data_IF_685977608795
#
_entry.id   IF_685977608795
#
_cell.length_a   1.000
_cell.length_b   1.000
_cell.length_c   1.000
_cell.angle_alpha   90.00
_cell.angle_beta   90.00
_cell.angle_gamma   90.00
#
_symmetry.space_group_name_H-M   'P 1'
#
loop_
_entity.id
_entity.type
_entity.pdbx_description
1 polymer ?
#
# COMPACT_ATOMS: atom_id res chain seq x y z
N UNK A 1 -4.72 31.39 -40.11
CA UNK A 1 -4.51 29.56 -39.17
C UNK A 1 -5.01 29.97 -37.81
N UNK A 2 -5.79 28.99 -37.11
CA UNK A 2 -6.20 29.20 -36.07
C UNK A 2 -4.60 28.52 -35.06
N UNK A 3 -4.31 28.88 -34.25
CA UNK A 3 -3.29 28.10 -33.78
C UNK A 3 -3.35 27.56 -32.35
N UNK A 4 -3.50 25.97 -32.37
CA UNK A 4 -3.93 25.15 -30.91
C UNK A 4 -3.27 25.35 -30.40
N UNK A 5 -3.46 25.37 -28.90
CA UNK A 5 -3.03 25.62 -28.19
C UNK A 5 -2.79 24.65 -27.38
N UNK A 6 -1.63 23.76 -26.76
CA UNK A 6 -1.79 22.77 -25.90
C UNK A 6 -1.91 23.11 -24.11
N UNK A 7 -2.89 22.54 -23.89
CA UNK A 7 -3.57 22.46 -22.55
C UNK A 7 -3.19 21.49 -22.23
N UNK A 8 -2.02 21.56 -21.07
CA UNK A 8 -1.99 20.50 -20.16
C UNK A 8 -2.79 20.42 -18.93
N UNK A 9 -3.29 19.19 -18.74
CA UNK A 9 -4.55 19.30 -18.16
C UNK A 9 -4.25 17.94 -17.01
N UNK A 10 -2.40 17.55 -17.13
CA UNK A 10 -2.19 16.69 -16.63
C UNK A 10 -2.11 17.58 -14.95
N UNK A 11 -3.14 17.12 -14.01
CA UNK A 11 -3.19 17.65 -12.70
C UNK A 11 -3.06 15.97 -11.85
N UNK A 12 -1.67 16.41 -10.80
CA UNK A 12 -0.76 15.18 -9.93
C UNK A 12 -2.08 14.73 -9.40
N UNK A 13 -2.14 13.13 -9.30
CA UNK A 13 -3.55 12.45 -8.66
C UNK A 13 -3.87 12.93 -7.30
N UNK A 14 -4.81 13.62 -6.95
CA UNK A 14 -5.24 13.96 -5.54
C UNK A 14 -5.37 12.62 -5.01
N UNK A 15 -4.39 12.02 -4.19
CA UNK A 15 -3.69 10.62 -3.35
C UNK A 15 -4.01 11.07 -2.01
N UNK A 16 -4.78 12.07 -1.53
CA UNK A 16 -4.30 12.31 0.03
C UNK A 16 -5.30 12.22 0.72
N UNK A 17 -5.56 12.33 1.80
CA UNK A 17 -7.00 11.64 2.86
C UNK A 17 -8.04 12.83 2.71
N UNK A 18 -8.01 14.12 2.67
CA UNK A 18 -8.99 15.32 2.25
C UNK A 18 -9.49 14.58 0.67
N UNK A 19 -8.89 14.55 -0.10
CA UNK A 19 -8.98 13.75 -1.51
C UNK A 19 -10.09 12.58 -1.57
N UNK A 20 -10.21 11.31 -0.09
CA UNK A 20 -10.47 10.45 -0.14
C UNK A 20 -12.09 10.71 0.12
N UNK A 21 -12.88 9.94 -0.68
CA UNK A 21 -14.38 10.14 -0.07
C UNK A 21 -14.90 9.36 0.53
N UNK A 22 -15.20 9.11 2.21
CA UNK A 22 -16.02 8.09 2.94
C UNK A 22 -16.96 7.97 2.39
N UNK A 23 -17.61 6.40 2.48
CA UNK A 23 -18.69 5.83 2.47
C UNK A 23 -18.85 5.25 3.07
N UNK A 24 -20.22 4.71 2.91
CA UNK A 24 -20.41 3.39 4.14
C UNK A 24 -19.37 2.05 3.81
N UNK A 25 -19.30 1.91 2.18
CA UNK A 25 -18.36 0.53 1.99
C UNK A 25 -17.04 0.74 2.48
N UNK A 26 -16.66 2.03 2.73
CA UNK A 26 -14.69 2.34 2.82
C UNK A 26 -14.68 2.33 4.30
N UNK A 27 -15.77 2.43 5.67
CA UNK A 27 -15.55 2.65 6.49
C UNK A 27 -14.82 2.17 7.51
N UNK A 28 -15.04 0.73 7.49
CA UNK A 28 -14.42 0.02 8.29
C UNK A 28 -13.14 -0.32 7.86
N UNK A 29 -12.80 -0.30 6.57
CA UNK A 29 -11.02 0.56 5.93
C UNK A 29 -10.56 1.41 6.37
N UNK A 30 -11.29 2.56 6.45
CA UNK A 30 -10.68 4.00 7.46
C UNK A 30 -10.66 3.63 8.77
N UNK A 31 -11.49 3.22 9.48
CA UNK A 31 -11.40 2.69 11.01
C UNK A 31 -10.28 2.37 11.13
N UNK A 32 -9.94 0.85 10.00
CA UNK A 32 -8.83 0.46 10.66
C UNK A 32 -7.52 0.90 9.86
N UNK A 33 -7.05 1.84 9.11
CA UNK A 33 -6.34 2.31 8.93
C UNK A 33 -5.66 3.32 9.88
N UNK A 34 -6.76 4.09 10.95
CA UNK A 34 -6.61 5.20 11.55
C UNK A 34 -6.20 4.60 12.66
N UNK A 35 -6.00 2.96 12.97
CA UNK A 35 -5.98 2.49 14.48
C UNK A 35 -4.71 1.91 14.29
N UNK A 36 -3.69 1.86 13.83
CA UNK A 36 -2.71 0.70 13.36
C UNK A 36 -2.57 0.08 14.52
N UNK A 37 -2.02 0.77 15.59
CA UNK A 37 -1.82 -0.04 17.09
C UNK A 37 -3.02 -1.39 17.44
N UNK A 38 -3.78 -1.47 16.90
CA UNK A 38 -4.56 -2.75 16.75
C UNK A 38 -4.52 -3.92 15.76
N UNK A 39 -3.85 -3.57 14.73
CA UNK A 39 -3.52 -4.49 14.25
C UNK A 39 -2.87 -5.87 14.82
N UNK A 40 -3.33 -6.64 13.93
CA UNK A 40 -2.52 -7.76 14.82
C UNK A 40 -0.96 -8.28 14.46
N UNK A 41 -0.25 -8.35 15.19
CA UNK A 41 1.20 -7.68 14.87
C UNK A 41 2.00 -7.03 13.52
N UNK A 42 0.82 -5.66 13.69
CA UNK A 42 0.89 -4.81 12.63
C UNK A 42 1.26 -4.90 11.53
N UNK A 43 -0.02 -6.12 11.49
CA UNK A 43 -0.01 -6.24 9.43
C UNK A 43 -1.53 -5.78 9.55
N UNK A 44 -1.51 -5.55 8.61
CA UNK A 44 -3.09 -5.26 7.70
C UNK A 44 -3.14 -5.60 6.05
N UNK A 45 -4.21 -6.51 6.06
CA UNK A 45 -4.31 -6.56 4.76
C UNK A 45 -5.65 -5.86 4.01
N UNK A 46 -5.43 -4.83 3.38
CA UNK A 46 -6.94 -4.58 2.35
C UNK A 46 -7.25 -5.43 1.14
N UNK A 47 -8.08 -5.76 0.84
CA UNK A 47 -8.68 -7.04 -0.11
C UNK A 47 -9.85 -6.51 -0.89
N UNK A 48 -10.22 -6.65 -2.29
CA UNK A 48 -11.37 -5.57 -2.52
C UNK A 48 -11.05 -5.83 -4.17
N UNK A 49 -12.13 -5.69 -4.89
CA UNK A 49 -12.27 -5.38 -6.33
C UNK A 49 -11.48 -4.42 -6.70
N UNK A 50 -10.88 -4.45 -8.05
CA UNK A 50 -10.36 -3.29 -8.70
C UNK A 50 -11.05 -2.07 -9.13
N UNK A 51 -10.86 -0.74 -8.79
CA UNK A 51 -11.53 0.50 -8.37
C UNK A 51 -11.82 0.54 -7.12
N UNK A 52 -11.95 -0.11 -6.16
CA UNK A 52 -12.26 -0.26 -4.77
C UNK A 52 -11.86 1.04 -4.41
N UNK A 53 -10.72 1.69 -4.70
CA UNK A 53 -9.56 2.80 -3.51
C UNK A 53 -8.64 2.45 -2.87
N UNK A 54 -8.39 1.02 -2.97
CA UNK A 54 -7.21 0.41 -2.24
C UNK A 54 -6.20 0.83 -1.93
N UNK A 55 -5.44 1.42 -3.55
CA UNK A 55 -4.52 2.02 -3.65
C UNK A 55 -4.35 3.27 -3.65
N UNK A 56 -5.46 4.56 -3.02
CA UNK A 56 -5.29 5.37 -2.71
C UNK A 56 -5.65 5.81 -0.79
N UNK A 57 -6.19 4.41 -0.53
CA UNK A 57 -6.06 4.52 0.95
C UNK A 57 -4.49 4.12 1.50
N UNK A 58 -4.26 2.94 0.75
CA UNK A 58 -2.69 3.06 0.85
C UNK A 58 -1.50 4.32 0.42
N UNK A 59 -2.33 4.96 -0.43
CA UNK A 59 -1.33 6.08 -0.22
C UNK A 59 -1.37 7.14 0.19
N UNK A 60 -2.16 7.80 0.80
CA UNK A 60 -2.43 8.29 1.86
C UNK A 60 -1.79 7.93 3.80
N UNK A 61 -2.21 6.42 3.76
CA UNK A 61 -1.99 6.01 5.14
C UNK A 61 -0.56 5.88 5.38
N UNK A 62 0.32 5.26 3.94
CA UNK A 62 1.67 5.69 3.66
C UNK A 62 2.55 6.75 4.04
N UNK A 63 2.06 7.95 3.45
CA UNK A 63 2.54 9.27 3.71
C UNK A 63 2.07 9.42 5.21
N UNK A 64 1.07 9.46 5.37
CA UNK A 64 0.81 9.47 7.27
C UNK A 64 1.70 9.02 8.52
N UNK A 65 2.22 8.01 7.63
CA UNK A 65 3.20 7.08 8.53
C UNK A 65 4.57 6.86 8.54
N UNK A 66 4.70 7.93 6.66
CA UNK A 66 6.32 7.62 6.43
C UNK A 66 6.64 6.52 5.85
N UNK A 67 5.08 6.03 5.53
CA UNK A 67 5.71 4.40 4.70
C UNK A 67 6.30 4.26 3.50
N UNK A 68 7.45 3.37 3.36
CA UNK A 68 7.86 2.94 1.92
C UNK A 68 6.86 2.13 1.18
N UNK A 69 6.63 2.91 -0.13
CA UNK A 69 5.53 1.93 -0.88
C UNK A 69 6.10 1.50 -2.20
N UNK A 70 5.86 -0.13 -2.11
CA UNK A 70 6.37 -0.85 -2.99
C UNK A 70 5.44 -2.02 -3.78
N UNK A 71 5.83 -2.31 -5.23
CA UNK A 71 4.98 -3.58 -5.92
C UNK A 71 5.05 -4.66 -5.44
N UNK A 72 3.92 -6.09 -5.22
CA UNK A 72 4.53 -7.33 -4.78
C UNK A 72 5.55 -7.59 -5.99
N UNK A 73 5.29 -7.29 -7.36
CA UNK A 73 6.38 -7.93 -8.59
C UNK A 73 7.64 -7.54 -8.20
N UNK A 74 7.78 -6.15 -7.78
CA UNK A 74 9.33 -5.70 -7.59
C UNK A 74 9.76 -5.76 -6.44
N UNK A 75 9.02 -7.04 -5.63
CA UNK A 75 10.04 -7.93 -4.28
C UNK A 75 11.10 -8.68 -5.12
N UNK A 76 12.12 -8.67 -3.92
CA UNK A 76 13.22 -9.41 -4.27
C UNK A 76 13.70 -10.31 -3.24
N UNK A 77 13.57 -11.45 -2.90
CA UNK A 77 14.99 -11.64 -1.61
C UNK A 77 15.41 -11.41 -0.83
N UNK A 78 16.72 -10.87 -2.12
CA UNK A 78 18.15 -10.13 -1.71
C UNK A 78 17.63 -8.74 -1.08
N UNK A 79 17.09 -8.52 -1.63
CA UNK A 79 16.70 -7.01 -1.18
C UNK A 79 15.47 -6.96 0.21
N UNK A 80 14.48 -7.76 0.47
CA UNK A 80 13.17 -7.49 1.60
C UNK A 80 13.60 -7.31 2.50
N UNK A 81 15.15 -7.49 2.93
CA UNK A 81 15.27 -6.71 4.64
C UNK A 81 15.40 -5.06 4.74
N UNK A 82 15.84 -4.75 3.54
CA UNK A 82 16.07 -3.32 3.34
C UNK A 82 15.19 -2.46 3.47
N UNK A 83 13.64 -2.97 3.27
CA UNK A 83 12.43 -2.43 2.93
C UNK A 83 11.75 -1.95 4.20
N UNK A 84 12.04 -2.66 5.46
CA UNK A 84 11.30 -2.45 6.67
C UNK A 84 12.48 -2.10 7.55
N UNK A 85 12.43 -1.17 8.55
CA UNK A 85 13.46 -0.60 9.40
C UNK A 85 12.38 -0.93 10.97
N UNK A 86 13.19 -1.16 11.90
CA UNK A 86 12.29 -1.61 13.43
C UNK A 86 11.84 -0.40 13.85
N UNK A 87 10.48 -0.70 14.16
CA UNK A 87 9.13 0.15 14.22
C UNK A 87 8.60 0.87 13.20
N UNK A 88 9.57 0.83 12.38
CA UNK A 88 9.30 1.44 10.72
C UNK A 88 7.39 1.00 9.82
N UNK A 89 7.38 1.65 8.90
CA UNK A 89 5.67 0.98 8.01
C UNK A 89 6.14 0.44 6.57
N UNK A 90 5.52 -0.14 6.21
CA UNK A 90 5.76 -0.44 4.82
C UNK A 90 4.53 -0.74 4.23
N UNK A 91 4.25 -0.59 3.14
CA UNK A 91 3.49 -0.59 2.14
C UNK A 91 3.46 -1.86 0.96
N UNK A 92 2.87 -2.98 0.83
CA UNK A 92 2.86 -3.69 -0.46
C UNK A 92 1.92 -3.57 -1.29
N UNK A 93 2.15 -3.08 -2.56
CA UNK A 93 1.01 -3.16 -3.46
C UNK A 93 0.72 -4.45 -3.84
N UNK A 94 -0.60 -4.68 -4.42
CA UNK A 94 -0.83 -5.83 -5.36
C UNK A 94 -0.03 -7.15 -5.09
N UNK A 95 -0.70 -7.43 -4.10
CA UNK A 95 0.00 -9.08 -3.16
C UNK A 95 -0.55 -9.88 -4.46
N UNK A 96 -1.56 -10.61 -4.89
CA UNK A 96 -1.96 -11.21 -5.81
C UNK A 96 -1.56 -11.43 -7.24
N UNK A 97 -0.44 -10.49 -7.40
CA UNK A 97 0.47 -10.83 -8.52
C UNK A 97 2.20 -11.25 -8.13
N UNK A 98 1.90 -11.33 -6.29
CA UNK A 98 3.33 -12.22 -6.12
C UNK A 98 3.31 -13.71 -6.83
N UNK A 99 2.98 -14.49 -7.32
CA UNK A 99 2.82 -15.40 -8.07
C UNK A 99 3.15 -15.74 -9.38
N UNK A 100 3.27 -14.01 -10.05
CA UNK A 100 3.71 -14.41 -10.81
C UNK A 100 5.15 -14.00 -11.26
N UNK A 101 5.55 -13.81 -10.69
CA UNK A 101 7.01 -13.00 -10.46
C UNK A 101 8.15 -13.75 -9.50
N UNK A 102 9.05 -14.39 -10.22
CA UNK A 102 10.34 -15.08 -9.73
C UNK A 102 10.44 -14.59 -7.83
N UNK A 103 10.31 -15.62 -6.69
CA UNK A 103 11.13 -14.93 -6.00
C UNK A 103 9.94 -13.71 -4.86
N UNK A 104 9.35 -13.20 -5.24
CA UNK A 104 8.27 -12.45 -4.67
C UNK A 104 7.64 -13.23 -3.87
N UNK A 105 6.80 -14.19 -4.06
CA UNK A 105 6.52 -14.70 -2.85
C UNK A 105 6.84 -15.41 -1.80
N UNK A 106 8.18 -15.42 -2.02
CA UNK A 106 9.34 -15.86 -1.09
C UNK A 106 9.51 -14.44 0.11
N UNK A 107 9.89 -13.51 -0.98
CA UNK A 107 10.13 -12.44 -0.48
C UNK A 107 9.26 -11.47 0.38
N UNK A 108 7.78 -11.77 -0.21
CA UNK A 108 6.36 -11.08 0.69
C UNK A 108 6.39 -11.89 1.97
N UNK A 109 6.25 -13.44 1.76
CA UNK A 109 6.26 -14.28 2.97
C UNK A 109 7.92 -13.63 4.03
N UNK A 110 8.47 -13.73 3.50
CA UNK A 110 9.94 -12.55 4.45
C UNK A 110 9.59 -11.35 5.57
N UNK A 111 8.63 -10.93 4.64
CA UNK A 111 8.33 -9.05 5.03
C UNK A 111 7.18 -9.30 5.95
N UNK A 112 6.78 -10.61 5.41
CA UNK A 112 5.23 -10.95 6.56
C UNK A 112 5.74 -11.00 8.20
N UNK A 113 6.71 -11.90 8.31
CA UNK A 113 7.44 -12.49 9.36
C UNK A 113 8.44 -11.16 9.97
N UNK A 114 8.96 -10.24 9.13
CA UNK A 114 10.05 -9.05 9.66
C UNK A 114 9.08 -8.54 10.02
N UNK A 115 8.22 -8.39 9.35
CA UNK A 115 6.96 -6.96 10.44
C UNK A 115 7.24 -6.96 11.78
N UNK A 116 6.32 -7.98 11.93
CA UNK A 116 6.02 -8.95 13.44
C UNK A 116 7.09 -8.70 14.32
N UNK A 117 8.56 -9.20 14.18
CA UNK A 117 9.65 -9.54 14.36
C UNK A 117 10.34 -8.15 15.01
N UNK A 118 10.38 -6.89 14.05
CA UNK A 118 10.43 -5.83 13.89
C UNK A 118 9.89 -4.66 14.65
N UNK A 119 8.54 -5.36 15.44
CA UNK A 119 7.64 -4.29 15.56
C UNK A 119 7.10 -2.84 14.67
N UNK A 120 6.92 -3.83 13.06
CA UNK A 120 6.53 -2.75 12.33
C UNK A 120 5.26 -2.77 11.82
N UNK A 121 4.86 -1.96 10.63
CA UNK A 121 3.49 -2.00 10.55
C UNK A 121 3.59 -2.30 8.59
N UNK A 122 2.90 -3.04 8.48
CA UNK A 122 3.01 -3.93 7.15
C UNK A 122 1.43 -3.71 6.66
N UNK A 123 1.25 -2.98 5.53
CA UNK A 123 0.04 -2.74 5.04
C UNK A 123 0.06 -3.28 3.62
N UNK A 124 -0.96 -4.26 3.30
CA UNK A 124 -0.88 -5.07 2.07
C UNK A 124 -2.37 -4.93 1.18
N UNK A 125 -2.29 -4.94 -0.03
CA UNK A 125 -3.60 -4.71 -0.90
C UNK A 125 -3.28 -5.74 -1.94
N UNK A 126 -4.48 -6.22 -2.10
CA UNK A 126 -4.83 -7.51 -2.89
C UNK A 126 -5.98 -7.51 -3.91
N UNK A 127 -6.32 -7.79 -4.48
CA UNK A 127 -7.79 -8.28 -5.51
C UNK A 127 -8.07 -9.29 -4.83
N UNK A 128 -9.42 -9.31 -4.93
CA UNK A 128 -10.56 -10.38 -5.46
C UNK A 128 -10.29 -11.46 -6.15
#
# INVERSE_FOLDING_TARGET
MPRQLTLDLRTPPALSRQDFLPAPANAEALAMLDRPQDWPQGRLLLVGPEGAGKSHLAAFWAAENGAQRVRASALRPETADALIAPGGALVVEDAHRAGGAAGAETALFHLWNLSAAQGALLLITART
#
